data_IF_289609087644
#
_entry.id   IF_289609087644
#
_cell.length_a   1.000
_cell.length_b   1.000
_cell.length_c   1.000
_cell.angle_alpha   90.00
_cell.angle_beta   90.00
_cell.angle_gamma   90.00
#
_symmetry.space_group_name_H-M   'P 1'
#
loop_
_entity.id
_entity.type
_entity.pdbx_description
1 polymer ?
#
# COMPACT_ATOMS: atom_id res chain seq x y z
N UNK A 1 5.00 -26.57 -10.96
CA UNK A 1 5.57 -25.42 -11.83
C UNK A 1 6.20 -25.93 -13.17
N UNK A 2 7.52 -26.61 -13.13
CA UNK A 2 7.68 -27.15 -13.86
C UNK A 2 7.09 -28.10 -14.68
N UNK A 3 6.85 -29.33 -13.84
CA UNK A 3 5.74 -30.64 -14.64
C UNK A 3 4.99 -30.36 -15.39
N UNK A 4 3.51 -29.56 -14.72
CA UNK A 4 2.55 -28.96 -15.04
C UNK A 4 2.12 -28.19 -15.76
N UNK A 5 3.09 -26.83 -15.55
CA UNK A 5 3.31 -25.67 -16.10
C UNK A 5 3.81 -25.74 -17.16
N UNK A 6 5.47 -26.68 -17.19
CA UNK A 6 6.46 -25.94 -18.07
C UNK A 6 7.19 -24.77 -17.36
N UNK A 7 7.38 -24.08 -16.57
CA UNK A 7 7.35 -22.42 -15.61
C UNK A 7 8.54 -23.66 -14.79
N UNK A 8 9.77 -22.95 -15.10
CA UNK A 8 10.92 -22.63 -14.38
C UNK A 8 10.49 -21.62 -12.94
N UNK A 9 10.90 -21.60 -11.95
CA UNK A 9 10.63 -21.13 -10.81
C UNK A 9 12.30 -20.75 -10.30
N UNK A 10 12.31 -19.19 -10.17
CA UNK A 10 13.72 -19.02 -9.61
C UNK A 10 14.13 -19.30 -8.18
N UNK A 11 15.02 -19.89 -7.98
CA UNK A 11 15.42 -20.05 -6.65
C UNK A 11 16.86 -19.24 -6.29
N UNK A 12 16.70 -18.81 -4.84
CA UNK A 12 16.30 -18.48 -4.00
C UNK A 12 15.00 -17.66 -4.53
N UNK A 13 13.71 -18.07 -3.96
CA UNK A 13 12.31 -17.66 -4.02
C UNK A 13 13.08 -16.01 -3.38
N UNK A 14 12.49 -14.91 -3.68
CA UNK A 14 12.65 -13.41 -3.53
C UNK A 14 11.61 -13.64 -2.00
N UNK A 15 12.58 -12.35 -1.07
CA UNK A 15 11.70 -12.42 0.32
C UNK A 15 11.67 -10.62 0.71
N UNK A 16 10.22 -10.50 1.02
CA UNK A 16 10.01 -8.93 1.71
C UNK A 16 9.21 -9.21 3.19
N UNK A 17 10.01 -8.46 3.95
CA UNK A 17 9.32 -7.96 5.36
C UNK A 17 8.18 -7.81 5.18
N UNK A 18 6.84 -7.97 6.15
CA UNK A 18 5.77 -7.88 6.19
C UNK A 18 5.27 -6.31 6.10
N UNK A 19 6.34 -5.48 7.15
CA UNK A 19 6.59 -3.87 7.30
C UNK A 19 6.69 -3.58 5.57
N UNK A 20 7.19 -4.14 4.58
CA UNK A 20 7.55 -3.73 3.09
C UNK A 20 6.51 -4.29 2.55
N UNK A 21 6.08 -4.99 2.91
CA UNK A 21 4.90 -5.72 1.98
C UNK A 21 3.04 -4.48 2.34
N UNK A 22 3.23 -4.42 3.54
CA UNK A 22 2.16 -3.44 3.65
C UNK A 22 2.39 -2.18 3.26
N UNK A 23 3.83 -1.68 3.20
CA UNK A 23 3.83 -0.32 3.27
C UNK A 23 3.94 0.04 1.65
N UNK A 24 4.42 -0.70 0.92
CA UNK A 24 4.72 -0.41 -0.74
C UNK A 24 3.49 -1.13 -1.23
N UNK A 25 3.04 -1.97 -0.48
CA UNK A 25 1.54 -2.47 -1.82
C UNK A 25 0.53 -2.71 -1.03
N UNK A 26 0.38 -2.39 0.80
CA UNK A 26 -0.64 -2.29 1.20
C UNK A 26 -1.47 -3.59 1.11
N UNK A 27 -0.59 -4.65 1.41
CA UNK A 27 -0.81 -6.23 1.58
C UNK A 27 0.11 -7.00 1.57
N UNK A 28 -0.08 -7.74 2.61
CA UNK A 28 0.66 -8.93 2.94
C UNK A 28 0.69 -10.32 2.35
N UNK A 29 0.12 -10.16 1.16
CA UNK A 29 -0.14 -11.14 0.07
C UNK A 29 0.04 -10.24 -1.41
N UNK A 30 1.27 -9.19 -1.60
CA UNK A 30 1.17 -8.35 -2.91
C UNK A 30 1.03 -9.30 -4.01
N UNK A 31 0.37 -9.16 -4.75
CA UNK A 31 1.26 -8.96 -6.55
C UNK A 31 1.72 -8.67 -6.81
N UNK A 32 3.14 -8.91 -7.38
CA UNK A 32 4.03 -8.25 -7.90
C UNK A 32 4.43 -8.15 -9.27
N UNK A 33 3.34 -8.97 -9.93
CA UNK A 33 3.26 -8.32 -11.58
C UNK A 33 3.38 -7.30 -12.32
N UNK A 34 3.25 -6.40 -11.34
CA UNK A 34 2.51 -4.89 -12.04
C UNK A 34 3.41 -4.13 -10.86
N UNK A 35 3.88 -2.43 -10.97
CA UNK A 35 4.22 -1.79 -10.51
C UNK A 35 3.05 -1.11 -9.63
N UNK A 36 2.62 0.45 -9.00
CA UNK A 36 1.66 0.96 -8.63
C UNK A 36 2.12 0.61 -7.00
N UNK A 37 3.64 0.98 -6.85
CA UNK A 37 3.62 1.04 -5.29
C UNK A 37 2.93 2.19 -4.34
N UNK A 38 2.54 1.99 -3.30
CA UNK A 38 2.43 2.97 -2.43
C UNK A 38 3.63 3.75 -2.13
N UNK A 39 3.18 5.15 -2.04
CA UNK A 39 4.44 5.88 -1.67
C UNK A 39 3.92 7.15 -0.60
N UNK A 40 5.04 7.27 0.58
CA UNK A 40 4.20 7.32 1.72
C UNK A 40 4.98 9.27 1.24
N UNK A 41 4.26 10.49 1.48
CA UNK A 41 3.88 11.69 1.71
C UNK A 41 3.24 12.77 3.02
N UNK A 42 2.97 11.93 3.93
CA UNK A 42 2.65 12.66 5.14
C UNK A 42 3.48 13.62 5.15
N UNK A 43 4.81 13.58 5.75
CA UNK A 43 6.00 14.66 5.89
C UNK A 43 5.94 15.73 4.96
N UNK A 44 5.72 15.22 3.72
CA UNK A 44 5.12 16.72 2.90
C UNK A 44 3.70 17.50 2.83
N UNK A 45 3.01 17.15 3.68
CA UNK A 45 1.32 17.22 3.79
C UNK A 45 1.05 17.49 5.07
N UNK A 46 2.15 17.23 5.93
CA UNK A 46 2.13 18.11 7.08
C UNK A 46 1.97 19.38 7.26
N UNK A 47 0.96 20.16 8.16
CA UNK A 47 0.51 20.97 8.13
C UNK A 47 0.18 21.84 6.86
N UNK A 48 -0.13 21.25 5.70
CA UNK A 48 -0.51 22.03 4.23
C UNK A 48 -2.55 22.15 4.45
N UNK A 49 -2.16 23.31 3.55
CA UNK A 49 -3.46 23.73 3.43
C UNK A 49 -4.94 22.66 3.53
N UNK A 50 -4.52 21.92 2.80
CA UNK A 50 -5.51 21.21 2.51
C UNK A 50 -5.83 20.38 3.56
N UNK A 51 -6.98 20.79 4.10
CA UNK A 51 -7.39 19.91 5.75
C UNK A 51 -7.17 18.33 5.98
N UNK A 52 -8.01 18.09 5.06
CA UNK A 52 -8.09 16.54 4.53
C UNK A 52 -7.06 15.93 5.08
N UNK A 53 -6.16 16.20 4.40
CA UNK A 53 -4.23 15.59 4.61
C UNK A 53 -3.89 16.12 5.90
N UNK A 54 -4.10 17.57 6.35
CA UNK A 54 -3.23 17.60 7.39
C UNK A 54 -3.78 17.16 9.01
N UNK A 55 -5.23 16.97 9.01
CA UNK A 55 -5.87 16.60 9.67
C UNK A 55 -5.53 15.10 10.03
N UNK A 56 -5.61 13.93 8.74
CA UNK A 56 -4.93 12.49 8.44
C UNK A 56 -3.75 12.43 9.58
N UNK A 57 -2.63 13.34 9.51
CA UNK A 57 -1.64 13.29 10.02
C UNK A 57 -1.55 13.36 11.47
N UNK A 58 -2.17 14.71 11.29
CA UNK A 58 -2.32 15.24 13.00
C UNK A 58 -3.18 14.57 13.97
N UNK A 59 -3.83 13.48 13.43
CA UNK A 59 -4.56 12.08 14.16
C UNK A 59 -3.77 11.43 14.30
N UNK A 60 -2.16 11.01 14.06
CA UNK A 60 -1.82 10.06 14.14
C UNK A 60 -2.07 9.22 12.81
N UNK A 61 -3.02 9.17 11.67
CA UNK A 61 -2.75 8.71 10.33
C UNK A 61 -1.62 8.91 9.41
N UNK A 62 -1.74 8.49 8.42
CA UNK A 62 -1.30 9.09 7.15
C UNK A 62 -1.57 9.45 5.92
N UNK A 63 -1.01 10.01 5.02
CA UNK A 63 -1.05 10.09 3.74
C UNK A 63 -0.20 9.03 2.82
N UNK A 64 -0.92 8.40 1.89
CA UNK A 64 -0.08 7.63 0.98
C UNK A 64 -0.43 7.79 -0.75
N UNK A 65 0.36 7.55 -1.86
CA UNK A 65 -0.08 7.79 -2.60
C UNK A 65 0.18 6.82 -3.37
N UNK A 66 -0.71 6.71 -5.20
CA UNK A 66 -0.12 5.57 -6.25
C UNK A 66 0.11 6.63 -7.12
N UNK A 67 1.30 6.35 -7.85
CA UNK A 67 1.79 6.92 -9.63
C UNK A 67 0.72 5.79 -10.26
N UNK A 68 -0.36 6.24 -11.01
CA UNK A 68 -0.27 5.34 -12.36
C UNK A 68 -0.23 6.09 -14.13
N UNK A 69 1.24 5.51 -13.59
CA UNK A 69 1.50 5.60 -15.59
C UNK A 69 0.88 5.88 -16.69
N UNK A 70 0.88 7.17 -17.34
CA UNK A 70 -0.34 7.18 -18.09
C UNK A 70 -1.79 7.43 -18.08
N UNK A 71 -1.76 7.53 -16.55
CA UNK A 71 -3.34 7.33 -16.34
C UNK A 71 -4.16 8.52 -16.14
N UNK A 72 -3.57 9.62 -16.61
CA UNK A 72 -3.75 10.96 -16.96
C UNK A 72 -5.06 10.87 -18.19
N UNK A 73 -4.77 9.98 -18.88
CA UNK A 73 -6.03 9.34 -19.89
C UNK A 73 -7.69 9.32 -19.42
N UNK A 74 -7.66 8.88 -17.83
CA UNK A 74 -9.01 8.59 -17.29
C UNK A 74 -10.09 9.60 -16.85
N UNK A 75 -11.29 9.19 -17.07
CA UNK A 75 -12.48 10.34 -17.42
C UNK A 75 -12.48 10.91 -15.73
N UNK A 76 -13.36 11.82 -16.31
CA UNK A 76 -13.57 11.93 -14.64
C UNK A 76 -14.44 11.08 -14.07
N UNK A 77 -15.62 10.39 -14.57
CA UNK A 77 -16.21 9.33 -14.76
C UNK A 77 -15.48 8.03 -13.95
N UNK A 78 -14.32 8.07 -14.27
CA UNK A 78 -13.64 7.11 -13.72
C UNK A 78 -12.86 7.38 -12.62
N UNK A 79 -12.61 8.33 -11.93
CA UNK A 79 -12.05 8.92 -11.46
C UNK A 79 -13.26 9.00 -10.07
N UNK A 80 -14.70 9.16 -10.60
CA UNK A 80 -15.70 9.23 -9.11
C UNK A 80 -15.92 7.67 -9.08
N UNK A 81 -15.57 6.75 -9.96
CA UNK A 81 -15.86 5.05 -9.64
C UNK A 81 -14.65 4.69 -9.07
N UNK A 82 -13.64 5.39 -9.34
CA UNK A 82 -12.34 4.64 -8.51
C UNK A 82 -12.36 5.53 -7.28
N UNK A 83 -12.98 6.66 -6.69
CA UNK A 83 -13.77 7.09 -5.80
C UNK A 83 -14.76 6.53 -4.75
N UNK A 84 -15.42 5.88 -5.40
CA UNK A 84 -16.93 5.03 -4.73
C UNK A 84 -16.05 3.81 -4.33
N UNK A 85 -15.04 3.43 -5.10
CA UNK A 85 -14.59 1.77 -4.64
C UNK A 85 -13.62 1.88 -3.63
N UNK A 86 -12.64 2.92 -3.29
CA UNK A 86 -11.77 3.16 -2.38
C UNK A 86 -13.02 3.54 -0.64
N UNK A 87 -14.19 3.72 -0.75
CA UNK A 87 -15.19 3.92 0.25
C UNK A 87 -15.76 2.93 0.62
N UNK A 88 -15.62 1.42 0.05
CA UNK A 88 -16.16 0.40 0.46
C UNK A 88 -14.76 -0.18 1.17
N UNK A 89 -13.76 0.41 1.31
CA UNK A 89 -12.48 0.22 2.37
C UNK A 89 -12.35 0.80 3.43
N UNK A 90 -13.27 1.45 3.53
CA UNK A 90 -13.62 2.13 4.39
C UNK A 90 -12.77 3.97 4.56
N UNK A 91 -12.37 4.11 3.57
CA UNK A 91 -12.06 5.44 2.88
C UNK A 91 -12.60 6.45 2.69
N UNK A 92 -12.42 7.75 3.75
CA UNK A 92 -13.81 8.63 3.35
C UNK A 92 -13.71 9.66 1.96
N UNK A 93 -12.76 9.51 1.48
CA UNK A 93 -12.56 9.58 0.17
C UNK A 93 -11.29 9.45 -0.87
N UNK A 94 -11.09 9.98 -2.10
CA UNK A 94 -9.53 10.18 -3.06
C UNK A 94 -9.67 10.90 -3.49
N UNK A 95 -8.20 11.53 -3.12
CA UNK A 95 -7.96 12.57 -3.88
C UNK A 95 -6.89 12.16 -4.87
N UNK A 96 -7.09 13.16 -5.85
CA UNK A 96 -6.54 13.29 -7.44
C UNK A 96 -5.68 13.86 -8.08
N UNK A 97 -4.77 13.77 -8.75
CA UNK A 97 -4.16 14.93 -9.43
C UNK A 97 -3.85 14.08 -10.67
N UNK A 98 -3.64 14.67 -11.86
CA UNK A 98 -3.35 14.54 -13.06
C UNK A 98 -1.72 15.38 -13.63
N UNK A 99 -1.27 15.08 -14.02
CA UNK A 99 -0.08 16.00 -14.24
C UNK A 99 -0.05 16.12 -16.02
N UNK A 100 -0.48 17.61 -16.01
CA UNK A 100 -0.68 17.69 -17.53
C UNK A 100 0.94 18.76 -18.03
N UNK A 101 1.06 19.39 -19.07
CA UNK A 101 2.17 20.17 -19.13
C UNK A 101 2.47 21.28 -18.70
N UNK A 102 1.16 22.01 -18.25
CA UNK A 102 0.95 22.97 -17.61
C UNK A 102 0.91 23.21 -16.03
N UNK A 103 0.91 21.82 -15.61
CA UNK A 103 1.11 21.76 -13.85
C UNK A 103 0.04 20.97 -13.84
N UNK A 104 -0.87 20.84 -12.92
CA UNK A 104 -1.51 20.09 -11.75
C UNK A 104 -3.00 20.34 -12.16
N UNK A 105 -3.71 19.44 -12.83
CA UNK A 105 -5.23 19.02 -12.94
C UNK A 105 -5.92 18.43 -11.68
N UNK A 106 -6.31 19.48 -11.00
CA UNK A 106 -7.18 18.57 -9.82
C UNK A 106 -7.80 19.36 -8.99
N UNK A 107 -8.81 19.46 -8.16
CA UNK A 107 -9.36 20.00 -7.13
C UNK A 107 -8.44 20.45 -6.38
N UNK A 108 -7.89 19.75 -5.77
CA UNK A 108 -6.72 19.77 -4.32
C UNK A 108 -5.84 20.57 -5.01
N UNK A 109 -5.20 20.85 -6.51
CA UNK A 109 -3.66 21.69 -6.93
C UNK A 109 -3.88 23.13 -6.17
N UNK A 110 -4.65 23.89 -5.64
CA UNK A 110 -4.79 25.20 -5.11
C UNK A 110 -4.46 25.63 -3.65
N UNK A 111 -4.44 24.17 -3.30
CA UNK A 111 -4.01 23.62 -1.84
C UNK A 111 -2.74 23.56 -1.47
N UNK A 112 -1.28 23.44 -2.69
CA UNK A 112 -0.30 23.30 -2.64
C UNK A 112 0.67 24.45 -3.53
N UNK A 113 1.75 24.35 -2.73
CA UNK A 113 2.61 25.59 -3.29
C UNK A 113 3.54 25.19 -4.15
N UNK A 114 3.72 25.56 -5.19
CA UNK A 114 4.55 25.20 -6.28
C UNK A 114 6.33 24.18 -6.05
N UNK A 115 6.40 24.67 -4.63
CA UNK A 115 7.41 23.76 -4.27
C UNK A 115 7.09 22.74 -3.49
N UNK A 116 5.97 22.65 -2.64
CA UNK A 116 5.33 21.50 -2.55
C UNK A 116 5.05 20.32 -3.76
N UNK A 117 4.15 20.91 -4.44
CA UNK A 117 3.82 20.19 -5.86
C UNK A 117 5.31 19.66 -6.49
N UNK A 118 6.48 20.46 -6.66
CA UNK A 118 8.09 19.81 -7.34
C UNK A 118 8.00 18.88 -6.20
N UNK A 119 8.14 18.91 -4.96
CA UNK A 119 8.63 18.24 -4.32
C UNK A 119 7.78 16.76 -4.18
N UNK A 120 6.65 16.82 -4.04
CA UNK A 120 5.63 15.84 -4.64
C UNK A 120 5.75 14.86 -5.89
N UNK A 121 5.97 16.05 -6.72
CA UNK A 121 6.31 14.96 -8.06
C UNK A 121 7.90 14.55 -7.99
N UNK A 122 8.83 15.05 -7.45
CA UNK A 122 10.14 14.04 -7.50
C UNK A 122 9.74 12.60 -6.59
N UNK A 123 9.36 12.95 -5.46
CA UNK A 123 9.21 11.75 -4.54
C UNK A 123 8.52 10.95 -5.20
N UNK A 124 7.41 10.87 -6.14
CA UNK A 124 6.27 10.07 -7.00
C UNK A 124 7.16 9.33 -8.34
N UNK A 125 8.54 10.13 -8.76
CA UNK A 125 9.01 10.20 -9.82
C UNK A 125 7.27 10.84 -11.01
N UNK A 126 6.79 11.70 -11.11
CA UNK A 126 6.02 11.99 -11.92
C UNK A 126 6.21 12.95 -13.19
N UNK A 127 5.53 12.13 -14.43
CA UNK A 127 5.67 12.66 -15.55
C UNK A 127 4.38 12.99 -16.03
N UNK A 128 4.08 14.27 -16.47
CA UNK A 128 3.34 14.42 -18.04
C UNK A 128 2.46 13.43 -18.60
N UNK A 129 1.20 13.48 -18.40
CA UNK A 129 0.56 12.48 -18.78
C UNK A 129 0.13 11.31 -17.87
N UNK A 130 0.63 11.11 -16.55
CA UNK A 130 0.49 10.19 -14.97
C UNK A 130 -0.85 10.98 -14.59
N UNK A 131 -1.27 9.99 -13.83
CA UNK A 131 -2.41 10.19 -12.70
C UNK A 131 -1.48 9.65 -11.27
N UNK A 132 -1.87 10.55 -10.28
CA UNK A 132 -1.36 10.41 -8.96
C UNK A 132 -2.89 9.92 -8.03
N UNK A 133 -3.07 9.01 -7.11
CA UNK A 133 -4.18 8.95 -6.29
C UNK A 133 -4.01 9.12 -5.35
N UNK A 134 -4.35 9.71 -4.24
CA UNK A 134 -3.92 9.47 -2.24
C UNK A 134 -5.27 8.82 -1.77
N UNK A 135 -4.81 8.31 -0.83
CA UNK A 135 -5.51 8.32 0.74
C UNK A 135 -4.74 8.55 1.73
N UNK A 136 -5.79 9.53 2.42
CA UNK A 136 -5.71 10.27 3.91
C UNK A 136 -6.21 9.91 5.07
N UNK A 137 -6.16 9.05 6.02
CA UNK A 137 -6.84 7.55 7.17
C UNK A 137 -5.55 6.92 8.09
N UNK A 138 -6.63 6.73 8.71
CA UNK A 138 -5.58 5.71 9.16
C UNK A 138 -4.72 4.47 8.43
N UNK A 139 -3.50 4.05 9.24
CA UNK A 139 -2.60 3.05 8.85
C UNK A 139 -3.44 1.82 7.89
N UNK A 140 -4.45 1.38 8.57
CA UNK A 140 -5.12 0.34 8.18
C UNK A 140 -5.73 0.30 7.26
N UNK A 141 -6.60 1.70 7.11
CA UNK A 141 -7.56 2.29 5.94
C UNK A 141 -6.80 2.86 5.19
N UNK A 142 -5.81 2.91 5.08
CA UNK A 142 -4.78 3.62 3.89
C UNK A 142 -4.14 2.65 3.02
N UNK A 143 -3.79 1.50 4.08
CA UNK A 143 -3.11 0.31 3.36
C UNK A 143 -4.56 -0.37 2.68
N UNK A 144 -5.56 -0.94 3.28
CA UNK A 144 -6.54 -1.63 2.58
C UNK A 144 -7.28 -1.23 1.06
N UNK A 145 -7.45 0.28 1.46
CA UNK A 145 -7.99 1.40 0.05
C UNK A 145 -7.14 1.09 -0.98
N UNK A 146 -6.11 1.67 -0.89
CA UNK A 146 -4.82 1.67 -1.61
C UNK A 146 -4.43 0.46 -2.17
N UNK A 147 -4.38 -0.79 -1.57
CA UNK A 147 -3.94 -2.09 -1.81
C UNK A 147 -4.51 -2.86 -2.81
N UNK A 148 -6.61 -1.97 -2.56
CA UNK A 148 -7.25 -3.07 -3.30
C UNK A 148 -7.24 -1.96 -4.73
N UNK A 149 -7.32 -0.55 -4.61
CA UNK A 149 -7.08 0.04 -5.54
C UNK A 149 -6.27 -0.20 -6.78
N UNK A 150 -4.86 -0.40 -6.13
CA UNK A 150 -3.92 -0.85 -6.83
C UNK A 150 -4.28 -1.82 -7.92
N UNK A 151 -5.03 -2.79 -6.81
CA UNK A 151 -5.27 -4.08 -8.20
C UNK A 151 -6.20 -3.78 -8.77
N UNK A 152 -7.28 -2.84 -8.84
CA UNK A 152 -8.10 -2.59 -9.71
C UNK A 152 -7.97 -1.53 -10.52
N UNK A 153 -6.85 -1.11 -10.34
CA UNK A 153 -6.24 0.07 -11.28
C UNK A 153 -5.43 -1.49 -12.16
N UNK A 154 -4.87 -2.52 -11.91
CA UNK A 154 -4.41 -2.99 -12.95
C UNK A 154 -4.78 -3.67 -13.41
N UNK A 155 -5.74 -4.47 -12.90
CA UNK A 155 -7.03 -4.73 -13.99
C UNK A 155 -7.56 -4.03 -14.48
N UNK A 156 -8.00 -2.93 -14.47
CA UNK A 156 -8.61 -1.82 -15.66
C UNK A 156 -7.46 -1.75 -16.73
N UNK A 157 -6.59 -0.98 -16.35
CA UNK A 157 -5.32 -0.91 -16.87
C UNK A 157 -4.62 -1.91 -18.09
N UNK A 158 -4.79 -3.26 -17.27
CA UNK A 158 -4.15 -4.83 -17.70
C UNK A 158 -2.63 -4.81 -17.23
N UNK A 159 -2.69 -4.53 -16.56
CA UNK A 159 -1.09 -4.21 -16.39
C UNK A 159 -0.24 -5.88 -15.76
N UNK A 160 -1.21 -7.09 -15.53
CA UNK A 160 -0.90 -8.02 -15.05
C UNK A 160 -0.85 -9.09 -16.10
N UNK A 161 0.32 -9.40 -16.40
CA UNK A 161 0.35 -10.46 -17.44
C UNK A 161 -0.06 -11.98 -16.42
N UNK A 162 -0.98 -12.81 -17.05
CA UNK A 162 -0.93 -13.92 -16.58
C UNK A 162 -0.36 -15.23 -16.45
N UNK A 163 0.84 -15.13 -17.35
CA UNK A 163 1.52 -16.04 -17.62
C UNK A 163 2.91 -16.18 -17.34
N UNK A 164 2.82 -14.74 -16.38
CA UNK A 164 4.04 -14.37 -15.21
C UNK A 164 3.52 -14.78 -14.04
N UNK A 165 4.36 -15.90 -13.71
CA UNK A 165 4.52 -16.21 -11.79
C UNK A 165 5.46 -15.34 -10.85
N UNK A 166 5.11 -14.52 -10.18
CA UNK A 166 6.24 -13.52 -9.43
C UNK A 166 5.52 -14.10 -7.77
N UNK A 167 6.51 -15.15 -7.11
CA UNK A 167 6.23 -15.83 -6.18
C UNK A 167 6.94 -14.89 -4.83
N UNK A 168 7.38 -14.74 -3.92
CA UNK A 168 7.58 -13.49 -2.40
C UNK A 168 7.77 -14.72 -1.21
N UNK A 169 8.22 -14.65 -0.66
CA UNK A 169 8.26 -14.89 1.12
C UNK A 169 7.90 -13.45 1.62
N UNK A 170 6.95 -13.43 2.24
CA UNK A 170 6.28 -12.37 3.24
C UNK A 170 7.04 -12.79 4.93
N UNK A 171 7.87 -12.60 5.20
CA UNK A 171 8.31 -12.41 6.60
C UNK A 171 8.52 -11.88 7.54
N UNK A 172 8.32 -11.94 9.17
CA UNK A 172 9.02 -10.77 9.52
C UNK A 172 7.53 -10.24 10.06
N UNK A 173 6.37 -11.07 9.94
CA UNK A 173 5.18 -10.57 10.72
C UNK A 173 4.65 -10.18 12.10
N UNK A 174 4.27 -9.00 12.26
CA UNK A 174 4.05 -8.89 13.60
C UNK A 174 3.74 -10.62 14.52
N UNK A 175 4.07 -10.12 16.07
CA UNK A 175 3.48 -11.06 16.72
C UNK A 175 1.60 -10.96 16.95
N UNK A 176 1.36 -9.36 17.42
CA UNK A 176 -0.21 -9.38 17.90
C UNK A 176 -0.36 -8.54 16.98
N UNK A 177 -1.62 -8.16 16.83
CA UNK A 177 -2.24 -7.29 16.06
C UNK A 177 -3.27 -6.64 17.13
N UNK A 178 -4.25 -5.69 17.11
CA UNK A 178 -4.97 -5.18 17.62
C UNK A 178 -6.26 -5.17 17.07
N UNK A 179 -6.89 -5.75 17.79
CA UNK A 179 -8.23 -6.20 17.33
C UNK A 179 -9.36 -4.84 17.93
N UNK A 180 -9.93 -4.26 17.30
CA UNK A 180 -10.14 -2.67 17.65
C UNK A 180 -11.64 -3.21 17.59
N UNK A 181 -12.45 -4.03 17.40
CA UNK A 181 -13.96 -4.72 17.69
C UNK A 181 -13.54 -5.51 19.27
N UNK A 182 -13.31 -6.12 19.68
CA UNK A 182 -12.85 -6.50 20.84
C UNK A 182 -11.81 -6.09 21.66
N UNK A 183 -11.56 -5.00 21.01
CA UNK A 183 -10.46 -3.99 21.81
C UNK A 183 -9.54 -4.42 22.73
N UNK A 184 -9.06 -5.60 22.13
CA UNK A 184 -7.41 -6.55 22.64
C UNK A 184 -6.67 -7.20 21.74
N UNK A 185 -5.27 -7.10 21.94
CA UNK A 185 -4.18 -7.77 21.45
C UNK A 185 -5.24 -9.56 20.58
N UNK A 186 -5.14 -9.60 19.90
CA UNK A 186 -5.48 -11.43 18.95
C UNK A 186 -3.84 -11.50 18.48
N UNK A 187 -4.00 -12.91 18.22
CA UNK A 187 -2.78 -13.32 17.97
C UNK A 187 -2.55 -13.32 16.10
N UNK A 188 -1.48 -12.66 15.40
CA UNK A 188 -1.85 -12.51 14.22
C UNK A 188 -1.70 -13.81 13.01
N UNK A 189 -1.28 -14.54 13.50
CA UNK A 189 -1.43 -16.35 13.36
C UNK A 189 -1.53 -17.03 14.47
N UNK A 190 -1.12 -17.92 14.90
CA UNK A 190 -1.58 -18.64 15.71
C UNK A 190 -1.11 -18.30 16.87
N UNK A 191 -1.44 -18.43 18.11
CA UNK A 191 -0.91 -18.10 19.48
C UNK A 191 0.45 -19.46 19.81
N UNK A 192 0.78 -19.71 18.87
CA UNK A 192 1.98 -21.02 19.37
C UNK A 192 2.76 -20.32 18.45
N UNK A 193 2.75 -19.40 17.71
CA UNK A 193 4.16 -18.99 16.68
C UNK A 193 4.97 -17.86 17.86
N UNK A 194 6.08 -18.74 17.35
CA UNK A 194 7.11 -17.87 17.96
C UNK A 194 7.78 -16.70 17.72
N UNK A 195 8.07 -15.29 18.46
CA UNK A 195 8.95 -14.75 18.18
C UNK A 195 9.89 -14.58 17.79
N UNK A 196 10.98 -13.92 17.06
CA UNK A 196 12.02 -13.61 16.67
C UNK A 196 13.15 -13.13 17.97
N UNK A 197 13.87 -14.55 17.78
CA UNK A 197 14.85 -14.29 19.29
C UNK A 197 15.27 -12.63 19.15
N UNK A 198 15.57 -11.85 18.43
CA UNK A 198 16.23 -10.89 18.39
C UNK A 198 15.15 -9.32 19.07
N UNK A 199 14.43 -9.38 18.90
CA UNK A 199 12.88 -8.93 19.20
C UNK A 199 12.68 -9.56 21.06
N UNK A 200 13.17 -10.68 21.06
CA UNK A 200 13.24 -11.15 22.62
C UNK A 200 13.41 -9.90 24.19
N UNK A 201 14.99 -9.64 23.47
CA UNK A 201 15.76 -8.85 23.66
C UNK A 201 14.90 -6.77 24.65
N UNK A 202 14.24 -6.86 23.32
CA UNK A 202 13.29 -5.43 23.15
C UNK A 202 12.02 -5.30 23.51
N UNK A 203 11.38 -7.39 24.05
CA UNK A 203 10.33 -7.99 24.62
C UNK A 203 10.29 -6.52 26.08
N UNK A 204 9.56 -5.55 25.47
CA UNK A 204 9.05 -5.08 26.87
C UNK A 204 7.75 -4.88 27.38
N UNK A 205 6.85 -5.35 28.02
CA UNK A 205 5.49 -5.87 28.27
C UNK A 205 4.73 -4.46 27.54
N UNK A 206 5.18 -3.07 27.58
CA UNK A 206 4.46 -1.64 27.09
C UNK A 206 4.54 -1.78 25.49
N UNK A 207 5.21 -2.36 24.67
CA UNK A 207 4.66 -2.54 23.59
C UNK A 207 5.00 -3.79 22.75
N UNK A 208 3.73 -4.21 22.71
CA UNK A 208 3.74 -6.03 22.27
C UNK A 208 3.50 -5.78 20.98
N UNK A 209 2.69 -4.53 20.39
CA UNK A 209 2.72 -4.96 19.07
C UNK A 209 4.14 -4.52 17.99
N UNK A 210 4.94 -4.24 18.56
CA UNK A 210 6.32 -3.75 18.06
C UNK A 210 7.18 -5.51 18.09
N UNK A 211 6.96 -6.37 18.47
CA UNK A 211 7.61 -7.44 18.39
C UNK A 211 7.20 -8.27 17.11
N UNK A 212 8.47 -8.75 16.24
CA UNK A 212 7.73 -9.73 15.05
C UNK A 212 8.01 -11.16 15.86
N UNK A 213 7.51 -11.99 14.66
CA UNK A 213 6.97 -13.42 14.96
C UNK A 213 8.32 -13.88 13.65
N UNK A 214 8.32 -15.11 13.78
CA UNK A 214 8.84 -16.40 12.95
C UNK A 214 8.06 -16.92 11.91
N UNK A 215 6.88 -16.08 11.96
CA UNK A 215 5.59 -16.66 10.79
C UNK A 215 6.30 -15.96 9.38
N UNK A 216 6.28 -17.03 8.15
CA UNK A 216 6.16 -16.41 6.87
C UNK A 216 4.82 -17.06 6.19
N UNK A 217 5.12 -16.21 4.87
CA UNK A 217 3.83 -16.77 4.00
C UNK A 217 4.52 -17.10 2.25
N UNK A 218 4.15 -17.73 1.88
CA UNK A 218 4.47 -18.22 0.55
C UNK A 218 3.40 -17.41 -0.38
N UNK A 219 3.64 -16.43 -1.10
CA UNK A 219 2.54 -15.70 -2.21
C UNK A 219 3.42 -16.15 -3.40
N UNK A 220 1.91 -15.70 -4.05
CA UNK A 220 2.12 -15.98 -5.24
C UNK A 220 0.81 -15.26 -6.28
N UNK A 221 1.56 -14.19 -6.56
CA UNK A 221 0.45 -13.25 -7.92
C UNK A 221 -0.38 -12.38 -7.00
N UNK A 222 -0.40 -12.43 -6.01
CA UNK A 222 -1.24 -11.37 -4.89
C UNK A 222 -2.20 -12.77 -3.96
N UNK A 223 -1.75 -14.00 -4.01
CA UNK A 223 -2.40 -15.21 -2.96
C UNK A 223 -1.63 -15.46 -2.42
N UNK A 224 -1.98 -15.93 -1.00
CA UNK A 224 -1.11 -16.45 -0.33
C UNK A 224 -1.62 -17.96 -0.26
N UNK A 225 -0.36 -19.31 -0.60
CA UNK A 225 -0.35 -20.42 -1.12
C UNK A 225 0.02 -21.23 0.08
N UNK A 226 0.38 -20.63 1.45
CA UNK A 226 0.43 -21.00 2.43
C UNK A 226 1.42 -20.51 3.25
N UNK A 227 1.13 -20.52 4.63
CA UNK A 227 1.80 -20.16 5.68
C UNK A 227 2.60 -20.96 7.03
N UNK A 228 3.14 -20.50 7.60
CA UNK A 228 3.80 -21.61 9.35
C UNK A 228 4.46 -20.44 10.09
#
# INVERSE_FOLDING_TARGET
>A
FGTLLDVEVPLPVPRMTYAQAMDEYGSDAPDLRFGLKLVQLSDLVEGCDFQVFAQAVAGGGEVKAIRVPGGGTLSRKDLDDLTDFVRIYGAKGMAWVKKQSDGWQSPIAKFFTPEQQSTMEQRLGLEVGDLVVFCADSSDVVADALGNLRRELARRLELADDNVYRFTWVTDFPLFEYDREAKRLSSMHHPFTSPLVEDLDAYEPTEPLKIRSRAYDIVLNGVELGGG
#
